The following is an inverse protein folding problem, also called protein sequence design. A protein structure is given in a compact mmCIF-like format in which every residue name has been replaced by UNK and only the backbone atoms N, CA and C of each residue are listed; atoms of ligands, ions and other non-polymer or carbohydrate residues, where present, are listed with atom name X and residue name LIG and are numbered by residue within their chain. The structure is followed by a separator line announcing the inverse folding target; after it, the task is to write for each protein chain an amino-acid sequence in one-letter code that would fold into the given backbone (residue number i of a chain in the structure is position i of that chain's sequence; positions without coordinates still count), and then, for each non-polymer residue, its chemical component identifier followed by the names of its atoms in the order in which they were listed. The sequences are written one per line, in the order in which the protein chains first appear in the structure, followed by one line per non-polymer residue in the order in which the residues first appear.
data_IF_766100659334
#
_entry.id   IF_766100659334
#
_cell.length_a   1.000
_cell.length_b   1.000
_cell.length_c   1.000
_cell.angle_alpha   90.00
_cell.angle_beta   90.00
_cell.angle_gamma   90.00
#
_symmetry.space_group_name_H-M   'P 1'
#
loop_
_entity.id
_entity.type
_entity.pdbx_description
1 polymer ?
#
# COMPACT_ATOMS: atom_id res chain seq x y z
N UNK A 1 0.39 2.11 -8.57
CA UNK A 1 2.12 2.67 -9.00
C UNK A 1 2.56 1.12 -8.76
N UNK A 2 3.90 1.02 -9.62
CA UNK A 2 4.56 -0.31 -9.76
C UNK A 2 6.14 0.23 -9.72
N UNK A 3 6.58 1.50 -9.37
CA UNK A 3 8.12 1.26 -9.61
C UNK A 3 8.14 2.58 -8.82
N UNK A 4 9.32 3.46 -8.24
CA UNK A 4 9.39 4.12 -7.55
C UNK A 4 9.17 5.84 -7.97
N UNK A 5 9.48 6.05 -9.58
CA UNK A 5 8.69 7.11 -10.18
C UNK A 5 7.43 7.12 -10.23
N UNK A 6 6.47 6.09 -9.95
CA UNK A 6 5.07 6.18 -10.24
C UNK A 6 4.72 6.42 -8.89
N UNK A 7 5.67 5.85 -7.55
CA UNK A 7 5.37 5.86 -6.47
C UNK A 7 5.50 7.43 -5.84
N UNK A 8 6.62 8.31 -6.78
CA UNK A 8 7.27 10.02 -6.37
C UNK A 8 5.36 10.73 -6.76
N UNK A 9 5.18 10.15 -7.73
CA UNK A 9 3.24 10.72 -8.50
C UNK A 9 2.65 10.53 -7.60
N UNK A 10 2.49 9.46 -7.19
CA UNK A 10 1.34 8.99 -5.96
C UNK A 10 1.46 9.94 -4.95
N UNK A 11 2.76 10.17 -4.14
CA UNK A 11 3.01 11.07 -3.37
C UNK A 11 3.00 12.07 -3.40
N UNK A 12 3.10 12.77 -4.39
CA UNK A 12 2.98 14.21 -5.14
C UNK A 12 1.50 14.98 -5.00
N UNK A 13 0.22 13.57 -5.77
CA UNK A 13 -0.55 13.53 -5.53
C UNK A 13 -1.63 13.76 -4.68
N UNK A 14 -1.41 12.88 -3.23
CA UNK A 14 -1.63 12.54 -2.01
C UNK A 14 -1.24 13.85 -0.99
N UNK A 15 -0.30 14.81 -1.20
CA UNK A 15 0.57 15.94 -0.38
C UNK A 15 -0.52 16.87 -1.26
N UNK A 16 -0.84 17.07 -2.52
CA UNK A 16 -1.89 18.13 -2.64
C UNK A 16 -3.16 18.19 -2.93
N UNK A 17 -3.58 17.12 -3.01
CA UNK A 17 -5.23 16.97 -3.11
C UNK A 17 -5.52 16.21 -1.81
N UNK A 18 -5.33 15.55 -0.96
CA UNK A 18 -5.61 14.79 -0.21
C UNK A 18 -4.81 15.00 1.03
N UNK A 19 -4.19 16.23 1.35
CA UNK A 19 -3.61 16.64 2.65
C UNK A 19 -4.47 16.82 4.18
N UNK A 20 -5.65 16.98 3.52
CA UNK A 20 -6.85 17.27 4.62
C UNK A 20 -7.31 15.85 5.14
N UNK A 21 -6.58 14.50 4.20
CA UNK A 21 -7.37 13.28 5.43
C UNK A 21 -6.10 12.59 5.76
N UNK A 22 -6.55 11.53 6.35
CA UNK A 22 -6.44 10.44 6.73
C UNK A 22 -5.93 9.16 5.84
N UNK A 23 -4.99 8.92 4.59
CA UNK A 23 -5.16 7.94 4.01
C UNK A 23 -4.05 6.99 4.21
N UNK A 24 -4.99 5.67 4.50
CA UNK A 24 -4.94 4.42 4.61
C UNK A 24 -4.07 3.29 3.48
N UNK A 25 -3.09 3.12 3.51
CA UNK A 25 -1.82 2.61 2.14
C UNK A 25 -2.27 1.25 2.23
N UNK A 26 -2.58 0.44 1.64
CA UNK A 26 -2.54 -1.16 1.25
C UNK A 26 -1.39 -1.49 0.64
N UNK A 27 -0.23 -2.22 0.77
CA UNK A 27 0.65 -1.79 -0.52
C UNK A 27 1.60 -3.04 -0.77
N UNK A 28 1.13 -4.21 -1.92
CA UNK A 28 2.34 -5.20 -1.94
C UNK A 28 3.13 -5.05 -3.13
N UNK A 29 4.49 -5.24 -2.97
CA UNK A 29 5.24 -5.30 -3.84
C UNK A 29 5.68 -6.40 -4.49
N UNK A 30 6.07 -6.49 -5.76
CA UNK A 30 6.85 -7.19 -6.60
C UNK A 30 8.26 -7.89 -6.27
N UNK A 31 8.69 -8.95 -5.48
CA UNK A 31 10.41 -8.42 -5.84
C UNK A 31 11.72 -8.74 -6.46
N UNK A 32 10.73 -8.12 -7.64
CA UNK A 32 11.97 -7.50 -8.48
C UNK A 32 12.02 -6.07 -9.00
N UNK A 33 11.68 -5.57 -8.15
CA UNK A 33 11.06 -3.24 -7.58
C UNK A 33 11.68 -3.73 -6.77
N UNK A 34 11.67 -1.90 -6.07
CA UNK A 34 12.57 -1.20 -5.59
C UNK A 34 11.62 -1.44 -4.16
N UNK A 35 11.06 -2.21 -3.38
CA UNK A 35 10.01 -2.41 -2.10
C UNK A 35 10.70 -1.00 -1.05
N UNK A 36 11.50 -0.69 -1.12
CA UNK A 36 12.53 0.24 0.54
C UNK A 36 11.70 1.41 -0.37
N UNK A 37 12.87 1.75 -1.23
CA UNK A 37 12.45 3.07 -2.13
C UNK A 37 10.85 3.91 -2.27
N UNK A 38 9.62 2.57 -3.11
CA UNK A 38 8.97 2.68 -2.54
C UNK A 38 7.91 3.05 -1.54
N UNK A 39 8.21 2.49 -0.56
CA UNK A 39 7.84 2.30 1.09
C UNK A 39 8.20 3.60 1.23
N UNK A 40 9.53 4.27 1.28
CA UNK A 40 10.09 5.31 1.85
C UNK A 40 9.42 6.82 0.99
N UNK A 41 8.67 6.57 -0.02
CA UNK A 41 8.44 8.00 -1.03
C UNK A 41 6.89 7.69 -0.13
N UNK A 42 5.98 7.15 0.43
CA UNK A 42 4.77 7.38 1.15
C UNK A 42 5.27 7.79 2.21
N UNK A 43 5.62 6.82 3.21
CA UNK A 43 6.36 7.63 4.59
C UNK A 43 7.05 8.96 4.96
N UNK A 44 7.36 9.59 3.39
CA UNK A 44 7.29 11.00 3.69
C UNK A 44 6.26 11.84 4.07
N UNK A 45 4.98 11.49 4.52
CA UNK A 45 3.42 11.99 4.20
C UNK A 45 3.19 11.66 5.62
N UNK A 46 3.00 12.62 6.70
CA UNK A 46 2.42 12.30 8.06
C UNK A 46 1.00 11.86 8.03
N UNK A 47 0.18 11.83 7.01
CA UNK A 47 -1.27 11.83 7.19
C UNK A 47 -1.22 9.96 6.22
N UNK A 48 -0.16 9.48 6.18
CA UNK A 48 -0.03 8.49 5.62
C UNK A 48 -0.26 7.03 6.24
N UNK A 49 -0.96 6.09 6.50
CA UNK A 49 -0.51 5.36 6.98
C UNK A 49 -0.30 3.60 6.69
N UNK A 50 0.75 3.01 6.38
CA UNK A 50 0.82 1.91 5.59
C UNK A 50 0.65 0.76 6.21
N UNK A 51 -0.09 -0.10 5.16
CA UNK A 51 -0.29 -1.82 5.51
C UNK A 51 0.77 -2.35 4.59
N UNK A 52 1.97 -3.25 4.77
CA UNK A 52 2.61 -3.69 4.00
C UNK A 52 1.83 -5.64 4.07
N UNK A 53 1.81 -5.60 2.89
CA UNK A 53 1.06 -7.51 2.92
C UNK A 53 1.10 -7.90 1.70
N UNK A 54 0.94 -9.09 1.56
CA UNK A 54 1.16 -10.21 0.23
C UNK A 54 -0.49 -10.42 -0.24
N UNK A 55 0.44 -10.94 -1.58
CA UNK A 55 -0.57 -11.62 -2.58
C UNK A 55 -0.42 -12.88 -3.11
N UNK A 56 -1.49 -13.68 -3.55
CA UNK A 56 -1.13 -14.72 -4.76
C UNK A 56 -0.96 -14.19 -6.11
N UNK A 57 0.17 -13.68 -6.24
CA UNK A 57 0.37 -13.64 -8.15
C UNK A 57 1.45 -14.48 -8.64
N UNK A 58 1.17 -14.24 -10.23
CA UNK A 58 1.62 -14.88 -10.94
C UNK A 58 3.44 -15.01 -11.12
N UNK A 59 3.64 -13.81 -10.25
CA UNK A 59 5.14 -13.29 -9.83
C UNK A 59 5.77 -13.23 -8.45
N UNK A 60 6.99 -12.92 -8.11
CA UNK A 60 7.54 -13.76 -6.61
C UNK A 60 6.85 -11.95 -5.83
N UNK A 61 6.61 -11.99 -4.79
CA UNK A 61 6.04 -10.56 -4.34
C UNK A 61 7.37 -10.50 -2.94
N UNK A 62 7.56 -9.55 -2.68
CA UNK A 62 8.50 -9.12 -1.58
C UNK A 62 8.22 -9.67 -0.41
N UNK A 63 9.60 -10.54 0.14
CA UNK A 63 8.95 -10.90 1.67
C UNK A 63 8.96 -10.13 2.46
N UNK A 64 8.57 -9.77 4.08
CA UNK A 64 8.51 -9.20 5.36
C UNK A 64 10.48 -8.65 5.42
N UNK A 65 10.94 -9.68 5.41
CA UNK A 65 12.42 -9.76 5.27
C UNK A 65 13.21 -8.46 4.97
N UNK A 66 12.67 -8.83 3.65
CA UNK A 66 13.77 -7.98 2.32
C UNK A 66 12.81 -6.43 2.42
N UNK A 67 11.92 -6.03 3.38
CA UNK A 67 11.53 -4.78 3.91
C UNK A 67 12.38 -4.16 4.85
N UNK A 68 12.29 -2.76 4.86
CA UNK A 68 12.94 -1.97 5.99
C UNK A 68 11.87 -1.28 6.82
N UNK A 69 11.02 -1.93 7.39
CA UNK A 69 9.81 -1.17 8.22
C UNK A 69 10.44 -0.65 9.30
N UNK A 70 9.67 0.45 9.46
CA UNK A 70 9.93 1.38 10.64
C UNK A 70 8.32 1.24 11.63
N UNK A 71 8.49 1.88 12.75
CA UNK A 71 8.28 1.09 13.55
C UNK A 71 6.38 1.76 13.25
N UNK A 72 5.75 3.06 12.73
CA UNK A 72 4.85 3.09 11.89
C UNK A 72 4.26 2.35 10.71
N UNK A 73 4.88 1.36 10.43
CA UNK A 73 4.76 0.43 9.37
C UNK A 73 4.12 -0.88 9.34
N UNK A 74 2.72 -0.98 9.25
CA UNK A 74 2.16 -2.72 9.25
C UNK A 74 2.79 -3.84 9.03
N UNK A 75 2.77 -4.57 9.19
CA UNK A 75 2.24 -5.98 8.17
C UNK A 75 1.77 -6.75 8.61
N UNK A 76 0.48 -7.63 7.44
CA UNK A 76 -0.32 -8.04 7.78
C UNK A 76 0.09 -9.11 6.14
N UNK A 77 -0.22 -10.23 6.59
CA UNK A 77 0.22 -11.37 5.17
C UNK A 77 -0.86 -11.22 4.33
N UNK A 78 -1.89 -11.53 5.07
CA UNK A 78 -3.13 -11.66 4.31
C UNK A 78 -3.55 -10.41 3.92
N UNK A 79 -3.73 -10.13 2.59
CA UNK A 79 -4.45 -8.47 1.99
C UNK A 79 -5.75 -8.54 2.40
N UNK A 80 -6.95 -9.65 2.73
CA UNK A 80 -7.96 -10.09 2.76
C UNK A 80 -8.27 -9.16 4.62
N UNK A 81 -6.99 -9.41 5.65
CA UNK A 81 -7.54 -9.25 6.54
C UNK A 81 -6.68 -7.84 6.93
N UNK A 82 -5.72 -7.36 6.15
CA UNK A 82 -5.18 -5.52 5.88
C UNK A 82 -6.89 -5.03 5.51
N UNK A 83 -7.48 -5.40 4.29
CA UNK A 83 -8.28 -4.73 4.50
C UNK A 83 -9.59 -4.70 5.32
N UNK A 84 -9.52 -5.42 5.98
CA UNK A 84 -10.69 -5.88 7.01
C UNK A 84 -10.23 -4.69 8.20
N UNK A 85 -8.91 -4.71 8.95
CA UNK A 85 -8.43 -3.77 9.59
C UNK A 85 -8.31 -2.58 9.98
N UNK A 86 -7.87 -2.11 8.20
CA UNK A 86 -7.84 -0.58 7.57
C UNK A 86 -9.58 -0.30 7.75
N UNK A 87 -10.49 -0.81 6.89
CA UNK A 87 -11.71 -0.32 6.98
C UNK A 87 -12.41 -0.64 7.95
N UNK A 88 -12.49 -1.22 9.48
CA UNK A 88 -12.65 -0.98 10.74
C UNK A 88 -12.18 -0.10 11.05
N UNK A 89 -10.84 0.42 11.01
CA UNK A 89 -10.44 1.93 12.23
C UNK A 89 -10.50 3.12 11.28
N UNK A 90 -10.75 3.10 9.83
CA UNK A 90 -10.85 4.35 9.39
C UNK A 90 -12.42 5.13 9.63
N UNK A 91 -12.16 6.52 9.46
CA UNK A 91 -13.98 7.17 9.21
C UNK A 91 -14.22 7.40 7.94
N UNK A 92 -15.36 7.71 7.48
CA UNK A 92 -15.90 8.14 6.28
C UNK A 92 -15.17 9.20 5.42
N UNK A 93 -14.44 9.66 6.34
CA UNK A 93 -13.60 11.19 5.65
C UNK A 93 -12.32 10.63 5.30
N UNK A 94 -11.68 9.29 5.57
CA UNK A 94 -10.56 9.40 5.27
C UNK A 94 -10.52 8.73 3.91
N UNK A 95 -8.86 8.25 3.50
CA UNK A 95 -9.27 6.96 1.91
C UNK A 95 -8.05 6.04 2.05
N UNK A 96 -8.84 5.52 1.64
CA UNK A 96 -8.22 3.93 1.86
C UNK A 96 -7.84 4.10 -0.03
N UNK A 97 -6.36 3.88 -0.44
CA UNK A 97 -5.44 3.48 -1.34
C UNK A 97 -5.23 2.28 -1.28
N UNK A 98 -5.24 1.10 -2.32
CA UNK A 98 -4.87 0.15 -2.54
C UNK A 98 -3.20 -0.17 -3.66
N UNK A 99 -2.17 -0.14 -4.15
CA UNK A 99 -1.02 -0.13 -4.79
C UNK A 99 -0.10 -1.03 -4.15
N UNK A 100 0.80 -0.59 -5.32
CA UNK A 100 2.36 -1.21 -5.69
C UNK A 100 2.12 -2.35 -6.73
N UNK A 101 1.20 -2.98 -6.99
CA UNK A 101 1.24 -4.09 -7.96
C UNK A 101 0.37 -4.08 -9.10
N UNK A 102 -0.01 -3.71 -9.80
CA UNK A 102 -1.04 -4.12 -10.46
C UNK A 102 -1.70 -5.89 -10.85
N UNK A 103 -1.10 -6.63 -10.62
CA UNK A 103 -1.57 -8.22 -10.02
C UNK A 103 -1.67 -8.09 -9.12
N UNK A 104 -1.40 -7.24 -7.88
CA UNK A 104 -2.20 -7.27 -6.63
C UNK A 104 -3.74 -6.79 -6.83
N UNK A 105 -3.97 -5.08 -7.85
CA UNK A 105 -4.97 -4.57 -7.56
C UNK A 105 -6.10 -5.37 -8.52
N UNK A 106 -5.60 -6.14 -9.27
CA UNK A 106 -6.51 -6.87 -10.42
C UNK A 106 -6.71 -8.33 -9.24
N UNK A 107 -6.05 -8.78 -7.97
CA UNK A 107 -6.86 -9.76 -7.05
C UNK A 107 -7.64 -9.54 -6.65
N UNK A 108 -7.74 -8.18 -5.75
CA UNK A 108 -8.24 -7.30 -4.82
C UNK A 108 -9.62 -7.28 -5.93
N UNK A 109 -9.49 -6.29 -7.18
CA UNK A 109 -10.63 -5.72 -7.82
C UNK A 109 -11.62 -7.34 -8.31
N UNK A 110 -11.04 -8.46 -8.50
CA UNK A 110 -11.45 -9.99 -8.65
C UNK A 110 -12.30 -10.24 -8.05
N UNK A 111 -11.41 -10.11 -6.44
CA UNK A 111 -12.45 -10.41 -5.46
C UNK A 111 -13.56 -9.89 -4.71
N UNK A 112 -13.89 -8.36 -5.15
CA UNK A 112 -14.68 -7.47 -4.81
C UNK A 112 -15.66 -7.64 -5.90
N UNK A 113 -15.72 -8.29 -6.92
CA UNK A 113 -16.65 -8.18 -7.90
C UNK A 113 -17.65 -9.50 -7.79
N UNK A 114 -18.67 -9.17 -6.81
CA UNK A 114 -20.12 -9.45 -6.81
C UNK A 114 -20.55 -9.61 -8.21
#
# INVERSE_FOLDING_TARGET
AHNTAAMKRISQLLRKEFADREVYVILSILADKQPNEMLDELLKLPNVHVTVTRFEGPRKVTKLADFKLHDNVKYVEHWQEAIGEVISNMSLDDMLLITGSLYFISEVRNNFKG
#
